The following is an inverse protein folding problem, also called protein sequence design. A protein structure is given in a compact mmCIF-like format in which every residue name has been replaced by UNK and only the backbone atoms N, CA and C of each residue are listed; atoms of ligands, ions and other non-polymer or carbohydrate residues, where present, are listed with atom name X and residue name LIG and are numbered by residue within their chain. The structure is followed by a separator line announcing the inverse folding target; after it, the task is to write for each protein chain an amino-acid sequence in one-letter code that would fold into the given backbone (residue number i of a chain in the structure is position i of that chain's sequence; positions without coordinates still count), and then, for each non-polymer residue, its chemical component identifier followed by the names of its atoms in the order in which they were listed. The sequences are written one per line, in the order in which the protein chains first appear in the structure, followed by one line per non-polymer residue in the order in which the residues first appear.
data_IF_880471743829
#
_entry.id   IF_880471743829
#
_cell.length_a   1.000
_cell.length_b   1.000
_cell.length_c   1.000
_cell.angle_alpha   90.00
_cell.angle_beta   90.00
_cell.angle_gamma   90.00
#
_symmetry.space_group_name_H-M   'P 1'
#
loop_
_entity.id
_entity.type
_entity.pdbx_description
1 polymer ?
#
# COMPACT_ATOMS: atom_id res chain seq x y z
N UNK A 1 2.20 15.62 16.99
CA UNK A 1 3.05 14.33 16.60
C UNK A 1 3.91 14.38 18.13
N UNK A 2 4.43 13.26 18.71
CA UNK A 2 5.05 13.36 19.84
C UNK A 2 6.15 12.63 19.11
N UNK A 3 7.71 13.32 19.05
CA UNK A 3 9.03 12.65 18.46
C UNK A 3 9.42 11.65 18.92
N UNK A 4 10.01 10.60 18.67
CA UNK A 4 10.79 9.44 19.29
C UNK A 4 11.93 9.74 19.22
N UNK A 5 13.21 9.35 19.60
CA UNK A 5 14.59 9.75 19.41
C UNK A 5 14.93 8.21 18.78
N UNK A 6 15.42 7.68 17.47
CA UNK A 6 15.56 6.34 17.17
C UNK A 6 17.28 6.08 16.94
N UNK A 7 17.58 5.22 17.48
CA UNK A 7 19.23 4.95 16.58
C UNK A 7 18.95 3.87 16.06
N UNK A 8 19.46 3.94 14.37
CA UNK A 8 19.31 2.84 13.72
C UNK A 8 21.30 2.90 12.73
N UNK A 9 21.53 1.82 12.42
CA UNK A 9 22.29 1.90 11.72
C UNK A 9 22.27 2.17 9.65
N UNK A 10 22.98 2.62 9.25
CA UNK A 10 22.97 2.80 7.85
C UNK A 10 24.10 2.48 7.24
N UNK A 11 23.87 2.32 6.21
CA UNK A 11 25.16 2.20 5.02
C UNK A 11 25.58 3.78 4.68
N UNK A 12 27.22 3.60 4.84
CA UNK A 12 27.77 4.63 5.16
C UNK A 12 28.09 5.84 2.99
N UNK A 13 27.85 4.98 2.05
CA UNK A 13 26.99 5.67 1.20
C UNK A 13 26.01 6.32 1.22
N UNK A 14 25.08 5.52 2.10
CA UNK A 14 23.66 6.18 1.64
C UNK A 14 23.56 7.48 2.84
N UNK A 15 24.75 7.48 3.85
CA UNK A 15 24.71 8.74 4.91
C UNK A 15 25.83 9.91 4.42
N UNK A 16 26.58 9.79 3.24
CA UNK A 16 26.86 10.26 2.52
C UNK A 16 26.03 11.25 1.12
N UNK A 17 25.64 9.85 0.77
CA UNK A 17 24.21 10.85 -0.28
C UNK A 17 23.61 11.62 0.32
N UNK A 18 23.17 11.50 1.66
CA UNK A 18 21.99 11.94 2.43
C UNK A 18 22.81 13.25 2.87
N UNK A 19 24.03 13.33 3.19
CA UNK A 19 24.47 14.61 3.74
C UNK A 19 24.81 15.43 2.52
N UNK A 20 25.13 14.97 1.21
CA UNK A 20 25.21 15.92 -0.02
C UNK A 20 23.62 16.54 -0.35
N UNK A 21 22.92 15.86 0.07
CA UNK A 21 21.42 16.12 -0.85
C UNK A 21 20.84 16.90 0.17
N UNK A 22 20.81 16.66 1.35
CA UNK A 22 19.58 17.39 2.74
C UNK A 22 20.62 17.82 3.27
N UNK A 23 20.34 19.23 3.70
CA UNK A 23 21.13 20.28 4.87
C UNK A 23 20.10 19.61 6.15
N UNK A 24 21.59 20.05 6.99
CA UNK A 24 21.35 18.91 8.27
C UNK A 24 20.17 19.33 9.15
N UNK A 25 19.69 20.18 8.82
CA UNK A 25 18.57 20.68 10.00
C UNK A 25 17.29 20.07 9.35
N UNK A 26 17.28 19.22 7.92
CA UNK A 26 15.76 18.95 7.21
C UNK A 26 16.14 17.56 7.17
N UNK A 27 17.04 17.06 7.45
CA UNK A 27 17.75 15.44 7.55
C UNK A 27 16.80 14.44 8.13
N UNK A 28 16.79 14.48 9.51
CA UNK A 28 15.76 13.95 9.96
C UNK A 28 14.03 13.77 9.68
N UNK A 29 13.46 15.04 9.55
CA UNK A 29 12.31 15.18 8.58
C UNK A 29 12.25 14.48 7.26
N UNK A 30 13.59 14.16 6.29
CA UNK A 30 13.84 13.72 5.38
C UNK A 30 12.93 12.23 5.55
N UNK A 31 14.62 11.97 6.09
CA UNK A 31 14.30 10.47 6.33
C UNK A 31 12.55 10.01 6.78
N UNK A 32 11.91 10.65 7.99
CA UNK A 32 10.89 10.36 8.28
C UNK A 32 9.92 10.42 6.83
N UNK A 33 9.60 11.29 6.65
CA UNK A 33 9.26 11.35 5.25
C UNK A 33 9.24 9.87 4.55
N UNK A 34 10.22 9.67 4.14
CA UNK A 34 10.69 8.33 3.59
C UNK A 34 10.17 7.00 3.85
N UNK A 35 10.25 6.94 4.93
CA UNK A 35 9.95 5.95 5.77
C UNK A 35 8.50 5.68 6.05
N UNK A 36 7.65 7.00 6.14
CA UNK A 36 6.10 7.35 5.98
C UNK A 36 5.87 6.80 4.81
N UNK A 37 6.04 7.42 3.59
CA UNK A 37 5.93 6.85 2.02
C UNK A 37 6.25 5.18 1.93
N UNK A 38 6.94 5.18 2.52
CA UNK A 38 7.12 3.23 2.02
C UNK A 38 6.43 2.58 2.88
N UNK A 39 6.16 2.88 4.07
CA UNK A 39 5.11 2.13 4.44
C UNK A 39 3.65 2.27 4.15
N UNK A 40 3.24 3.15 3.76
CA UNK A 40 1.90 3.45 3.06
C UNK A 40 2.07 2.70 1.85
N UNK A 41 3.38 2.46 1.10
CA UNK A 41 3.02 1.59 -0.10
C UNK A 41 2.95 0.22 -0.12
N UNK A 42 3.94 0.13 1.46
CA UNK A 42 3.94 -1.54 1.48
C UNK A 42 2.34 -1.86 2.37
N UNK A 43 1.50 -1.02 2.45
CA UNK A 43 0.47 -1.48 2.90
C UNK A 43 -0.47 -1.43 1.93
N UNK A 44 -0.39 -0.56 0.86
CA UNK A 44 -1.15 0.07 -0.14
C UNK A 44 -1.28 -1.81 -1.00
N UNK A 45 0.33 -2.21 -1.15
CA UNK A 45 0.60 -3.62 -1.67
C UNK A 45 -0.34 -4.81 -0.86
N UNK A 46 0.16 -5.09 0.42
CA UNK A 46 -0.29 -5.37 0.82
C UNK A 46 -2.14 -5.91 0.83
N UNK A 47 -2.84 -4.51 0.64
CA UNK A 47 -4.29 -4.67 0.84
C UNK A 47 -4.68 -5.32 -0.84
N UNK A 48 -3.79 -4.53 -1.80
CA UNK A 48 -4.45 -4.96 -3.18
C UNK A 48 -4.09 -6.56 -3.46
N UNK A 49 -2.85 -7.35 -2.38
CA UNK A 49 -2.32 -8.82 -2.46
C UNK A 49 -4.27 -9.23 -1.80
N UNK A 50 -4.65 -8.78 -1.01
CA UNK A 50 -5.55 -9.56 0.15
C UNK A 50 -6.95 -9.30 -0.84
N UNK A 51 -7.12 -7.73 -1.61
CA UNK A 51 -8.36 -8.05 -2.66
C UNK A 51 -8.40 -9.31 -3.80
N UNK A 52 -6.75 -8.69 -4.18
CA UNK A 52 -6.75 -10.00 -5.72
C UNK A 52 -7.03 -11.88 -4.96
N UNK A 53 -6.34 -11.68 -3.79
CA UNK A 53 -6.65 -12.95 -3.63
C UNK A 53 -8.36 -13.30 -2.85
N UNK A 54 -9.06 -12.42 -2.34
CA UNK A 54 -10.18 -12.55 -2.03
C UNK A 54 -11.19 -12.98 -3.50
N UNK A 55 -11.03 -11.79 -4.75
CA UNK A 55 -11.36 -12.07 -6.12
C UNK A 55 -11.15 -13.40 -5.90
N UNK A 56 -9.87 -13.59 -6.37
CA UNK A 56 -9.81 -15.33 -7.14
C UNK A 56 -10.87 -16.56 -6.43
N UNK A 57 -10.90 -16.33 -4.97
CA UNK A 57 -10.99 -17.51 -4.00
C UNK A 57 -12.68 -17.55 -4.63
N UNK A 58 -13.44 -15.76 -4.59
CA UNK A 58 -15.02 -16.16 -4.72
C UNK A 58 -15.38 -16.61 -5.86
N UNK A 59 -14.34 -16.63 -7.14
CA UNK A 59 -14.74 -16.32 -8.55
C UNK A 59 -15.71 -17.10 -8.84
N UNK A 60 -15.83 -18.57 -8.47
CA UNK A 60 -17.03 -19.60 -8.49
C UNK A 60 -18.10 -19.29 -7.35
N UNK A 61 -18.57 -18.71 -6.64
CA UNK A 61 -19.44 -18.07 -5.90
C UNK A 61 -20.30 -17.29 -6.96
N UNK A 62 -19.29 -15.93 -6.99
CA UNK A 62 -19.73 -14.44 -7.90
C UNK A 62 -20.04 -15.49 -9.33
N UNK A 63 -19.37 -16.58 -10.14
CA UNK A 63 -20.33 -16.57 -11.17
C UNK A 63 -21.72 -17.60 -11.07
N UNK A 64 -21.38 -18.13 -10.13
CA UNK A 64 -23.06 -18.80 -9.51
C UNK A 64 -23.95 -17.85 -9.29
N UNK A 65 -23.85 -16.72 -8.45
CA UNK A 65 -24.81 -15.92 -8.66
C UNK A 65 -24.96 -14.92 -9.74
N UNK A 66 -23.80 -14.55 -10.54
CA UNK A 66 -24.16 -14.06 -11.39
C UNK A 66 -25.35 -15.14 -12.59
N UNK A 67 -24.94 -16.44 -12.41
CA UNK A 67 -25.86 -16.91 -13.45
C UNK A 67 -27.58 -17.01 -12.72
N UNK A 68 -27.21 -17.10 -11.08
CA UNK A 68 -28.80 -17.03 -10.75
C UNK A 68 -29.36 -15.79 -10.56
N UNK A 69 -28.58 -14.69 -10.84
CA UNK A 69 -29.37 -13.24 -11.52
C UNK A 69 -29.72 -13.11 -12.31
N UNK A 70 -29.72 -13.47 -13.58
CA UNK A 70 -29.47 -13.80 -15.34
C UNK A 70 -31.19 -13.95 -15.25
N UNK A 71 -32.09 -15.18 -15.04
CA UNK A 71 -33.05 -15.52 -14.95
C UNK A 71 -34.03 -14.04 -14.70
N UNK A 72 -33.26 -13.69 -13.61
CA UNK A 72 -34.24 -12.45 -12.82
C UNK A 72 -34.05 -10.30 -13.59
N UNK A 73 -33.00 -10.66 -14.52
CA UNK A 73 -32.62 -9.45 -14.50
C UNK A 73 -33.54 -9.46 -16.29
N UNK A 74 -33.86 -10.22 -17.24
CA UNK A 74 -34.47 -9.94 -18.23
C UNK A 74 -35.97 -9.56 -18.53
N UNK A 75 -36.35 -9.75 -16.97
CA UNK A 75 -38.24 -9.86 -16.52
C UNK A 75 -38.48 -7.72 -16.32
N UNK A 76 -37.67 -6.86 -17.51
CA UNK A 76 -39.06 -5.64 -17.47
C UNK A 76 -37.67 -4.33 -18.05
N UNK A 77 -36.49 -4.61 -19.02
CA UNK A 77 -36.69 -3.78 -19.38
C UNK A 77 -36.41 -3.67 -21.07
N UNK A 78 -37.75 -4.05 -21.78
CA UNK A 78 -38.30 -4.18 -23.36
C UNK A 78 -39.90 -3.08 -23.07
#
# INVERSE_FOLDING_TARGET
MKTVRFNFTIAEDLLVMLKASVGDRKRSNFISAAVREKLLQLEQEKLNQTLIMGYRARRNEDAKLSKDWEDSTLEGWL
#
